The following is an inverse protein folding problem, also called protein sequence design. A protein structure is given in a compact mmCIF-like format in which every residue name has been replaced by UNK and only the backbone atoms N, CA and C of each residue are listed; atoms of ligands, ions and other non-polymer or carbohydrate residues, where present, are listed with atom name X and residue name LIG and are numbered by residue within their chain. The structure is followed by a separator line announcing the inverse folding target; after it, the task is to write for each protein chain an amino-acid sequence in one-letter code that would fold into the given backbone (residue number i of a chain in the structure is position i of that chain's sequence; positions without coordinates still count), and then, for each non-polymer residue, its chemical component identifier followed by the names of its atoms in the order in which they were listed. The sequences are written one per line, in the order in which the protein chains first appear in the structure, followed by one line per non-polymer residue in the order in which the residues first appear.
data_IF_992821265723
#
_entry.id   IF_992821265723
#
_cell.length_a   1.000
_cell.length_b   1.000
_cell.length_c   1.000
_cell.angle_alpha   90.00
_cell.angle_beta   90.00
_cell.angle_gamma   90.00
#
_symmetry.space_group_name_H-M   'P 1'
#
loop_
_entity.id
_entity.type
_entity.pdbx_description
1 polymer ?
#
# COMPACT_ATOMS: atom_id res chain seq x y z
N UNK A 1 17.59 18.23 3.08
CA UNK A 1 16.43 17.43 2.75
C UNK A 1 15.18 17.64 2.99
N UNK A 2 14.31 17.82 2.40
CA UNK A 2 12.77 18.34 2.63
C UNK A 2 11.99 16.79 3.11
N UNK A 3 11.56 15.73 3.66
CA UNK A 3 10.68 14.62 3.57
C UNK A 3 9.34 14.57 4.19
N UNK A 4 8.13 14.21 3.87
CA UNK A 4 7.26 14.21 3.89
C UNK A 4 6.26 12.97 4.27
N UNK A 5 6.11 13.25 5.93
CA UNK A 5 5.71 11.74 6.14
C UNK A 5 4.01 12.08 6.25
N UNK A 6 3.71 11.08 5.25
CA UNK A 6 2.23 11.21 4.90
C UNK A 6 1.63 10.23 5.68
N UNK A 7 0.27 11.22 6.41
CA UNK A 7 -0.78 9.95 6.92
C UNK A 7 -1.91 10.13 6.30
N UNK A 8 -2.16 8.97 6.17
CA UNK A 8 -3.06 8.55 5.14
C UNK A 8 -3.76 7.23 5.65
N UNK A 9 -5.09 6.91 4.90
CA UNK A 9 -6.25 5.52 5.17
C UNK A 9 -5.51 4.63 3.81
N UNK A 10 -5.43 3.36 3.48
CA UNK A 10 -5.41 2.74 2.53
C UNK A 10 -6.79 2.93 2.05
N UNK A 11 -7.49 2.65 0.60
CA UNK A 11 -9.04 2.03 0.32
C UNK A 11 -8.85 0.50 0.80
N UNK A 12 -9.69 0.03 1.68
CA UNK A 12 -9.36 -0.86 2.64
C UNK A 12 -9.60 -1.97 1.77
N UNK A 13 -8.43 -2.94 1.22
CA UNK A 13 -8.99 -4.31 0.74
C UNK A 13 -8.54 -3.90 -0.42
N UNK A 14 -8.43 -2.89 -1.52
CA UNK A 14 -8.26 -2.24 -3.05
C UNK A 14 -6.65 -2.03 -3.06
N UNK A 15 -6.40 -3.27 -3.69
CA UNK A 15 -4.93 -2.45 -4.11
C UNK A 15 -4.86 -1.65 -4.91
N UNK A 16 -5.55 -1.58 -6.18
CA UNK A 16 -5.53 -0.87 -7.50
C UNK A 16 -5.79 0.62 -6.57
N UNK A 17 -7.06 0.51 -6.28
CA UNK A 17 -7.55 1.78 -5.66
C UNK A 17 -6.26 2.73 -4.95
N UNK A 18 -5.77 1.80 -4.17
CA UNK A 18 -4.45 2.44 -2.35
C UNK A 18 -3.52 2.62 -3.40
N UNK A 19 -3.18 2.07 -4.52
CA UNK A 19 -1.72 2.61 -5.34
C UNK A 19 -1.58 3.87 -6.21
N UNK A 20 -3.26 4.28 -6.52
CA UNK A 20 -3.37 5.16 -7.46
C UNK A 20 -3.59 6.25 -6.34
N UNK A 21 -4.28 5.78 -5.05
CA UNK A 21 -4.33 6.79 -3.75
C UNK A 21 -2.64 7.24 -3.56
N UNK A 22 -2.05 6.64 -3.33
CA UNK A 22 -0.39 6.52 -2.97
C UNK A 22 0.18 7.26 -3.89
N UNK A 23 -0.07 7.10 -5.16
CA UNK A 23 0.72 7.72 -6.55
C UNK A 23 0.31 9.38 -6.28
N UNK A 24 -0.80 9.56 -6.19
CA UNK A 24 -1.40 11.51 -6.09
C UNK A 24 -0.91 11.81 -4.51
N UNK A 25 -0.85 11.20 -3.87
CA UNK A 25 0.18 11.44 -2.38
C UNK A 25 1.28 11.60 -2.55
N UNK A 26 1.93 11.03 -3.90
CA UNK A 26 3.50 11.14 -3.93
C UNK A 26 3.49 12.78 -4.40
N UNK A 27 2.84 12.99 -5.29
CA UNK A 27 2.87 13.36 -6.48
C UNK A 27 2.13 15.14 -5.95
N UNK A 28 1.23 15.14 -4.62
CA UNK A 28 1.30 16.10 -3.55
C UNK A 28 2.57 16.36 -3.13
N UNK A 29 3.50 15.68 -2.49
CA UNK A 29 4.30 15.83 -1.37
C UNK A 29 5.43 16.17 -2.50
N UNK A 30 5.89 15.54 -3.40
CA UNK A 30 6.20 16.42 -4.60
C UNK A 30 6.35 17.90 -5.11
N UNK A 31 4.79 17.97 -5.35
CA UNK A 31 4.74 19.90 -5.40
C UNK A 31 5.01 20.40 -4.23
N UNK A 32 4.89 20.10 -3.12
CA UNK A 32 5.42 20.60 -1.81
C UNK A 32 6.69 20.59 -1.01
N UNK A 33 7.37 20.66 -2.49
CA UNK A 33 8.98 19.97 -2.51
C UNK A 33 9.88 19.11 -1.13
N UNK A 34 9.03 17.95 -1.52
CA UNK A 34 9.48 16.84 -0.39
C UNK A 34 10.49 16.13 -1.76
N UNK A 35 11.62 15.42 -1.29
CA UNK A 35 12.84 14.78 -1.65
C UNK A 35 12.05 13.52 -1.56
N UNK A 36 11.60 13.15 -0.60
CA UNK A 36 11.69 11.52 0.10
C UNK A 36 9.69 11.72 0.64
N UNK A 37 9.32 11.10 0.77
CA UNK A 37 7.55 10.53 0.55
C UNK A 37 7.75 9.49 1.64
N UNK A 38 7.38 9.15 3.03
CA UNK A 38 7.06 8.24 3.75
C UNK A 38 5.67 8.10 4.01
N UNK A 39 5.01 6.65 3.26
CA UNK A 39 3.89 6.56 3.44
C UNK A 39 4.08 5.06 4.85
N UNK A 40 2.40 5.01 5.18
CA UNK A 40 2.17 4.07 6.61
C UNK A 40 3.04 2.66 6.18
N UNK A 41 3.77 1.79 7.77
CA UNK A 41 3.48 0.50 7.63
C UNK A 41 2.30 0.04 6.57
N UNK A 42 2.50 -1.34 5.80
CA UNK A 42 1.08 -2.25 5.34
C UNK A 42 0.14 -1.51 4.69
N UNK A 43 0.69 -0.34 4.36
CA UNK A 43 -0.94 0.73 3.46
C UNK A 43 -1.54 0.11 2.14
N UNK A 44 -0.35 -1.22 1.79
CA UNK A 44 -1.20 -1.94 0.55
C UNK A 44 -0.85 -2.99 0.90
N UNK A 45 -2.09 -3.92 1.15
CA UNK A 45 -3.76 -3.27 1.02
C UNK A 45 -4.37 -2.56 2.49
N UNK A 46 -3.80 -3.55 3.16
CA UNK A 46 -4.18 -3.38 5.35
C UNK A 46 -3.16 -3.69 5.93
N UNK A 47 -2.83 -3.04 6.96
CA UNK A 47 -2.22 -3.79 8.31
C UNK A 47 -3.33 -4.60 8.77
N UNK A 48 -3.12 -5.71 8.60
CA UNK A 48 -4.05 -6.98 9.02
C UNK A 48 -4.50 -7.15 10.62
N UNK A 49 -3.79 -6.49 11.58
CA UNK A 49 -3.95 -6.14 12.66
C UNK A 49 -5.33 -4.83 12.95
N UNK A 50 -5.81 -4.02 12.09
CA UNK A 50 -6.51 -2.92 11.78
C UNK A 50 -7.93 -3.38 12.96
N UNK A 51 -7.95 -2.54 13.71
CA UNK A 51 -9.35 -2.80 14.06
C UNK A 51 -10.49 -3.21 13.20
N UNK A 52 -10.81 -2.42 11.93
CA UNK A 52 -11.43 -2.15 10.96
C UNK A 52 -11.59 -3.68 10.33
N UNK A 53 -10.50 -4.11 9.78
CA UNK A 53 -10.37 -5.59 9.30
C UNK A 53 -10.62 -6.43 10.13
N UNK A 54 -10.61 -6.68 11.74
CA UNK A 54 -10.91 -7.29 12.42
C UNK A 54 -12.65 -7.18 13.02
N UNK A 55 -12.77 -5.84 12.94
CA UNK A 55 -14.56 -5.82 13.05
C UNK A 55 -15.10 -6.16 11.60
N UNK A 56 -15.05 -6.65 10.42
CA UNK A 56 -15.18 -6.93 9.50
C UNK A 56 -15.18 -8.17 9.25
N UNK A 57 -14.12 -9.29 9.96
CA UNK A 57 -14.21 -10.31 9.93
C UNK A 57 -14.91 -11.23 11.12
N UNK A 58 -15.40 -10.26 12.00
CA UNK A 58 -16.55 -10.70 12.95
C UNK A 58 -18.02 -11.22 12.21
N UNK A 59 -17.90 -10.75 11.32
CA UNK A 59 -19.24 -10.74 9.83
C UNK A 59 -18.83 -11.74 8.92
N UNK A 60 -18.49 -11.63 8.30
CA UNK A 60 -17.60 -12.14 7.26
C UNK A 60 -16.28 -13.56 7.02
N UNK A 61 -16.36 -13.71 8.54
CA UNK A 61 -15.34 -14.72 8.79
C UNK A 61 -13.60 -14.26 8.47
N UNK A 62 -12.77 -15.00 9.19
CA UNK A 62 -11.38 -15.19 9.27
C UNK A 62 -10.79 -15.23 7.68
N UNK A 63 -11.25 -16.59 7.39
CA UNK A 63 -10.95 -16.94 5.84
C UNK A 63 -11.21 -15.99 5.06
N UNK A 64 -12.52 -15.25 4.63
CA UNK A 64 -12.27 -14.54 3.78
C UNK A 64 -12.02 -13.14 3.88
N UNK A 65 -11.60 -12.81 5.63
CA UNK A 65 -10.78 -11.40 5.32
C UNK A 65 -9.66 -11.82 4.60
N UNK A 66 -8.66 -13.26 5.41
CA UNK A 66 -7.70 -13.19 4.66
C UNK A 66 -7.18 -13.38 3.15
N UNK A 67 -8.35 -14.63 2.45
CA UNK A 67 -8.45 -14.27 1.16
C UNK A 67 -8.10 -13.48 0.72
N UNK A 68 -9.11 -12.15 1.17
CA UNK A 68 -9.27 -10.85 0.18
C UNK A 68 -7.67 -10.16 0.56
N UNK A 69 -6.92 -9.98 1.57
CA UNK A 69 -6.03 -9.67 2.05
C UNK A 69 -4.99 -10.40 1.23
N UNK A 70 -4.63 -11.59 0.76
CA UNK A 70 -3.79 -12.11 0.00
C UNK A 70 -3.80 -11.85 -1.15
N UNK A 71 -5.28 -11.66 -1.88
CA UNK A 71 -5.35 -11.48 -3.12
C UNK A 71 -4.88 -9.66 -3.46
N UNK A 72 -4.76 -9.17 -2.54
CA UNK A 72 -5.03 -7.69 -2.27
C UNK A 72 -3.31 -7.26 -1.93
N UNK A 73 -2.51 -8.40 -1.74
CA UNK A 73 -1.12 -8.36 -1.42
C UNK A 73 -0.69 -8.07 -2.73
N UNK A 74 0.93 -7.86 -2.45
CA UNK A 74 1.61 -7.21 -3.36
C UNK A 74 3.23 -8.17 -4.15
N UNK A 75 2.42 -8.10 -5.11
CA UNK A 75 4.23 -9.06 -6.00
C UNK A 75 5.01 -8.08 -6.12
N UNK A 76 6.38 -8.68 -5.37
CA UNK A 76 7.68 -7.66 -5.41
C UNK A 76 8.89 -8.75 -5.89
N UNK A 77 9.35 -7.73 -7.16
CA UNK A 77 9.00 -6.83 -8.01
C UNK A 77 7.41 -7.41 -8.67
N UNK A 78 6.70 -6.22 -9.06
CA UNK A 78 5.65 -6.23 -9.95
C UNK A 78 4.87 -5.49 -10.23
N UNK A 79 3.44 -5.67 -10.73
CA UNK A 79 2.83 -3.83 -11.47
C UNK A 79 2.68 -2.97 -10.16
N UNK A 80 2.02 -3.53 -9.09
CA UNK A 80 2.45 -2.76 -8.08
C UNK A 80 3.30 -1.48 -7.60
N UNK A 81 4.29 -2.50 -7.74
CA UNK A 81 5.72 -1.70 -7.37
C UNK A 81 6.20 -1.29 -8.53
N UNK A 82 6.01 -1.14 -9.96
CA UNK A 82 5.95 -0.73 -11.09
C UNK A 82 5.57 0.71 -11.44
N UNK A 83 4.22 0.71 -11.18
CA UNK A 83 3.28 1.51 -10.88
C UNK A 83 3.96 2.72 -10.26
N UNK A 84 4.21 2.11 -8.79
CA UNK A 84 4.83 3.42 -7.66
C UNK A 84 6.22 3.86 -8.47
N UNK A 85 6.86 2.92 -8.90
CA UNK A 85 8.15 3.33 -9.12
C UNK A 85 8.38 4.48 -10.03
N UNK A 86 7.38 4.72 -11.38
CA UNK A 86 6.92 5.31 -12.68
C UNK A 86 6.15 6.91 -11.57
N UNK A 87 5.44 7.18 -10.98
CA UNK A 87 5.33 8.01 -9.93
C UNK A 87 6.15 8.67 -9.61
N UNK A 88 6.79 8.02 -8.68
CA UNK A 88 8.14 8.63 -8.20
C UNK A 88 9.47 8.80 -9.26
N UNK A 89 9.12 8.00 -10.37
CA UNK A 89 10.10 8.98 -11.58
C UNK A 89 9.59 10.37 -12.31
N UNK A 90 8.08 10.24 -12.76
CA UNK A 90 7.52 11.54 -12.54
C UNK A 90 7.60 12.45 -12.17
N UNK A 91 7.52 12.38 -10.58
CA UNK A 91 7.85 13.69 -10.15
C UNK A 91 9.15 13.92 -9.28
N UNK A 92 10.01 13.25 -10.18
CA UNK A 92 11.32 12.97 -9.32
C UNK A 92 11.59 12.74 -7.76
N UNK A 93 11.05 12.05 -7.42
CA UNK A 93 10.94 12.16 -5.59
C UNK A 93 10.99 10.82 -5.57
N UNK A 94 11.95 10.54 -4.39
CA UNK A 94 12.11 9.15 -3.81
C UNK A 94 10.83 8.45 -2.93
N UNK A 95 10.24 7.63 -2.77
CA UNK A 95 9.38 7.09 -1.99
C UNK A 95 9.86 5.84 -1.21
N UNK A 96 9.36 5.38 0.08
CA UNK A 96 9.45 5.02 1.11
C UNK A 96 8.00 3.94 1.50
N UNK A 97 7.51 3.09 1.42
CA UNK A 97 6.26 2.50 1.53
C UNK A 97 5.98 1.46 2.69
N UNK A 98 5.04 1.03 3.35
CA UNK A 98 5.10 -0.09 3.23
C UNK A 98 4.02 -1.18 2.39
N UNK A 99 4.62 -2.51 2.58
CA UNK A 99 3.42 -3.22 1.72
C UNK A 99 3.19 -4.86 2.44
N UNK A 100 2.51 -5.19 2.28
CA UNK A 100 2.28 -6.94 2.26
C UNK A 100 2.71 -7.47 1.00
N UNK A 101 3.96 -7.75 1.29
CA UNK A 101 4.11 -8.76 -0.11
C UNK A 101 3.55 -9.92 -0.14
N UNK A 102 3.15 -10.50 -0.83
CA UNK A 102 2.95 -11.98 -1.62
C UNK A 102 3.93 -12.63 -1.19
N UNK A 103 4.07 -14.45 -1.02
CA UNK A 103 5.03 -15.37 -1.27
C UNK A 103 4.41 -15.90 -2.51
N UNK A 104 4.94 -15.56 -3.88
CA UNK A 104 5.24 -16.39 -5.07
C UNK A 104 4.97 -17.92 -5.27
N UNK A 105 6.19 -18.48 -4.00
CA UNK A 105 6.64 -19.60 -4.53
C UNK A 105 5.48 -20.38 -3.09
N UNK A 106 4.98 -19.80 -2.00
CA UNK A 106 4.11 -20.24 -1.39
C UNK A 106 2.76 -19.16 -1.01
N UNK A 107 1.41 -20.41 -2.02
CA UNK A 107 0.64 -19.33 -2.27
C UNK A 107 -0.27 -19.15 -0.88
N UNK A 108 -0.84 -18.12 -0.79
CA UNK A 108 -1.80 -18.01 0.81
C UNK A 108 -0.58 -17.43 2.17
N UNK A 109 0.87 -17.13 1.69
CA UNK A 109 1.70 -16.96 2.57
C UNK A 109 2.01 -15.24 2.30
N UNK A 110 1.90 -14.79 3.18
CA UNK A 110 2.41 -13.28 3.32
C UNK A 110 4.02 -13.05 3.93
#
# INVERSE_FOLDING_TARGET
MRIAAIQSTPVILDAEATVEKACGLIGDAARDGAQLAVLPEAFIPLYPSNAWAKGAAAFSGWDDLWERLWENSVDVPGPITERLAEACREHGIHCAIGVNERESERPGCL
#
